data_IF_361565746336
#
_entry.id   IF_361565746336
#
_cell.length_a   1.000
_cell.length_b   1.000
_cell.length_c   1.000
_cell.angle_alpha   90.00
_cell.angle_beta   90.00
_cell.angle_gamma   90.00
#
_symmetry.space_group_name_H-M   'P 1'
#
loop_
_entity.id
_entity.type
_entity.pdbx_description
1 polymer ?
#
# COMPACT_ATOMS: atom_id res chain seq x y z
N UNK A 1 -9.02 53.27 8.35
CA UNK A 1 -9.03 52.30 9.61
C UNK A 1 -10.29 51.39 9.62
N UNK A 2 -10.24 50.24 8.11
CA UNK A 2 -11.14 49.11 8.29
C UNK A 2 -10.07 47.96 8.62
N UNK A 3 -10.73 47.26 9.26
CA UNK A 3 -10.64 45.72 9.77
C UNK A 3 -10.18 44.86 8.81
N UNK A 4 -8.96 44.46 8.56
CA UNK A 4 -9.01 42.73 7.88
C UNK A 4 -9.37 41.69 8.78
N UNK A 5 -10.70 41.04 8.64
CA UNK A 5 -10.62 39.88 9.51
C UNK A 5 -11.49 38.88 8.23
N UNK A 6 -10.57 37.76 8.04
CA UNK A 6 -11.24 36.96 7.14
C UNK A 6 -10.15 35.67 6.96
N UNK A 7 -9.14 34.83 7.80
CA UNK A 7 -8.57 34.11 7.87
C UNK A 7 -8.53 32.77 8.88
N UNK A 8 -10.13 32.49 8.98
CA UNK A 8 -10.79 31.70 9.58
C UNK A 8 -11.71 30.76 9.36
N UNK A 9 -11.94 29.77 8.33
CA UNK A 9 -12.72 29.04 7.80
C UNK A 9 -12.21 28.16 7.01
N UNK A 10 -10.88 27.36 7.03
CA UNK A 10 -10.61 25.99 6.52
C UNK A 10 -10.29 24.60 7.59
N UNK A 11 -11.28 24.65 8.69
CA UNK A 11 -10.80 23.82 9.50
C UNK A 11 -12.67 23.59 9.63
N UNK A 12 -13.05 23.59 8.97
CA UNK A 12 -14.46 22.77 8.39
C UNK A 12 -14.30 20.93 8.28
N UNK A 13 -14.64 20.43 10.00
CA UNK A 13 -14.55 19.10 10.36
C UNK A 13 -15.21 18.12 9.03
N UNK A 14 -14.45 17.59 8.16
CA UNK A 14 -14.60 16.86 7.44
C UNK A 14 -15.09 15.40 8.12
N UNK A 15 -16.29 15.09 8.45
CA UNK A 15 -16.72 14.14 9.20
C UNK A 15 -16.82 12.94 7.81
N UNK A 16 -15.67 12.26 8.44
CA UNK A 16 -15.82 10.98 6.87
C UNK A 16 -16.52 9.98 8.24
N UNK A 17 -17.27 10.03 7.13
CA UNK A 17 -18.72 9.25 8.06
C UNK A 17 -18.48 7.70 7.07
N UNK A 18 -17.37 7.05 6.77
CA UNK A 18 -17.56 5.88 5.78
C UNK A 18 -16.95 4.75 6.93
N UNK A 19 -18.21 4.13 7.03
CA UNK A 19 -18.88 2.83 7.89
C UNK A 19 -17.81 1.76 7.26
N UNK A 20 -17.60 0.86 8.37
CA UNK A 20 -16.62 -0.81 8.07
C UNK A 20 -17.74 -1.27 6.98
N UNK A 21 -17.08 -1.84 5.87
CA UNK A 21 -18.13 -2.84 4.70
C UNK A 21 -16.66 -4.39 5.31
N UNK A 22 -17.85 -5.45 4.69
CA UNK A 22 -16.97 -6.53 4.75
C UNK A 22 -17.44 -7.39 3.85
N UNK A 23 -16.44 -7.82 3.09
CA UNK A 23 -16.30 -8.51 1.77
C UNK A 23 -16.38 -10.11 2.21
N UNK A 24 -16.78 -10.84 1.48
CA UNK A 24 -16.41 -12.06 1.62
C UNK A 24 -16.33 -12.71 0.41
N UNK A 25 -15.56 -14.18 0.27
CA UNK A 25 -15.17 -14.46 -1.13
C UNK A 25 -16.46 -14.59 -2.04
N UNK A 26 -17.69 -14.68 -1.48
CA UNK A 26 -18.98 -15.08 -2.51
C UNK A 26 -18.98 -13.84 -2.95
N UNK A 27 -18.26 -12.76 -2.24
CA UNK A 27 -18.74 -11.14 -2.95
C UNK A 27 -18.75 -10.75 -4.35
N UNK A 28 -18.74 -10.31 -5.40
CA UNK A 28 -18.48 -9.72 -6.61
C UNK A 28 -17.32 -8.45 -6.32
N UNK A 29 -16.76 -7.88 -5.44
CA UNK A 29 -16.15 -6.93 -4.90
C UNK A 29 -15.32 -7.65 -4.10
N UNK A 30 -14.87 -9.20 -4.07
CA UNK A 30 -13.63 -9.86 -3.59
C UNK A 30 -12.66 -10.03 -4.51
N UNK A 31 -11.32 -9.77 -4.21
CA UNK A 31 -10.00 -9.65 -4.88
C UNK A 31 -10.19 -10.89 -5.21
N UNK A 32 -10.69 -12.08 -5.96
CA UNK A 32 -10.39 -13.15 -6.10
C UNK A 32 -9.17 -13.87 -7.04
N UNK A 33 -8.06 -12.97 -7.59
CA UNK A 33 -7.31 -13.21 -7.78
C UNK A 33 -6.20 -13.71 -6.85
N UNK A 34 -6.53 -13.14 -5.83
CA UNK A 34 -5.86 -13.25 -4.32
C UNK A 34 -5.59 -14.90 -4.35
N UNK A 35 -6.50 -15.29 -4.29
CA UNK A 35 -6.58 -16.87 -4.29
C UNK A 35 -5.45 -17.78 -4.81
N UNK A 36 -5.32 -17.38 -5.97
CA UNK A 36 -3.79 -17.67 -6.85
C UNK A 36 -2.94 -17.64 -6.08
N UNK A 37 -2.35 -17.05 -5.53
CA UNK A 37 -0.86 -16.84 -4.70
C UNK A 37 -1.34 -17.37 -3.15
N UNK A 38 -2.63 -16.89 -2.47
CA UNK A 38 -2.28 -17.00 -0.89
C UNK A 38 -3.04 -18.54 -1.14
N UNK A 39 -3.93 -19.13 -1.67
CA UNK A 39 -4.29 -20.46 -1.68
C UNK A 39 -5.48 -20.67 0.01
N UNK A 40 -4.52 -21.74 0.61
CA UNK A 40 -5.57 -22.06 1.67
C UNK A 40 -5.14 -20.48 2.84
N UNK A 41 -4.20 -19.84 2.39
CA UNK A 41 -4.18 -18.77 3.35
C UNK A 41 -5.07 -17.09 2.95
N UNK A 42 -5.46 -17.52 1.86
CA UNK A 42 -6.80 -16.63 1.13
C UNK A 42 -7.70 -16.10 2.02
N UNK A 43 -7.84 -15.13 2.86
CA UNK A 43 -8.60 -14.61 3.87
C UNK A 43 -10.55 -14.70 2.90
N UNK A 44 -11.16 -15.19 4.31
CA UNK A 44 -12.48 -15.48 3.80
C UNK A 44 -13.46 -14.60 3.87
N UNK A 45 -12.53 -13.23 4.67
CA UNK A 45 -13.34 -11.85 4.62
C UNK A 45 -12.17 -10.71 4.78
N UNK A 46 -12.51 -9.83 4.09
CA UNK A 46 -11.68 -8.73 4.19
C UNK A 46 -13.01 -7.50 4.93
N UNK A 47 -12.40 -6.85 5.73
CA UNK A 47 -12.80 -5.76 6.27
C UNK A 47 -12.19 -4.44 5.25
N UNK A 48 -13.01 -3.31 5.04
CA UNK A 48 -12.80 -2.26 4.50
C UNK A 48 -13.06 -0.78 4.96
N UNK A 49 -12.77 0.28 4.92
CA UNK A 49 -13.44 1.71 4.86
C UNK A 49 -12.86 2.31 4.12
N UNK A 50 -13.71 2.90 3.62
CA UNK A 50 -13.34 3.76 2.07
C UNK A 50 -13.93 3.62 0.76
N UNK A 51 -13.56 4.19 -0.38
CA UNK A 51 -14.21 3.71 -1.59
C UNK A 51 -13.64 2.25 -2.12
N UNK A 52 -14.45 1.41 -1.94
CA UNK A 52 -14.48 -0.06 -2.68
C UNK A 52 -14.00 -0.06 -4.14
N UNK A 53 -14.38 0.90 -4.61
CA UNK A 53 -14.39 0.97 -6.11
C UNK A 53 -12.60 0.85 -6.55
N UNK A 54 -11.67 1.17 -5.56
CA UNK A 54 -10.59 1.23 -5.82
C UNK A 54 -9.94 -0.16 -6.11
N UNK A 55 -10.31 -1.17 -5.03
CA UNK A 55 -10.08 -2.52 -5.03
C UNK A 55 -10.27 -3.23 -7.00
N UNK A 56 -8.99 -3.78 -7.27
CA UNK A 56 -8.95 -4.48 -8.61
C UNK A 56 -10.39 -5.70 -8.45
N UNK A 57 -10.69 -5.78 -9.74
CA UNK A 57 -11.85 -6.73 -9.44
C UNK A 57 -13.23 -5.86 -9.48
N UNK A 58 -13.40 -4.80 -8.49
CA UNK A 58 -14.51 -4.42 -8.38
C UNK A 58 -15.75 -3.86 -9.65
N UNK A 59 -15.38 -4.15 -10.67
CA UNK A 59 -16.47 -4.29 -11.76
C UNK A 59 -16.05 -2.97 -12.61
N UNK A 60 -14.82 -2.69 -12.63
CA UNK A 60 -13.65 -0.81 -13.16
C UNK A 60 -13.04 -1.76 -14.24
N UNK A 61 -13.48 -1.44 -15.32
CA UNK A 61 -12.91 -1.53 -16.60
C UNK A 61 -11.34 -1.65 -16.65
N UNK A 62 -10.96 0.01 -16.42
CA UNK A 62 -9.69 0.67 -16.94
C UNK A 62 -8.53 1.31 -15.71
N UNK A 63 -8.62 1.79 -14.65
CA UNK A 63 -7.38 2.06 -13.89
C UNK A 63 -6.89 1.35 -13.22
N UNK A 64 -8.01 0.54 -12.33
CA UNK A 64 -6.70 -0.49 -10.82
C UNK A 64 -5.86 -1.70 -11.29
N UNK A 65 -6.01 -1.83 -12.51
CA UNK A 65 -4.51 -2.73 -13.19
C UNK A 65 -3.52 -2.36 -13.16
N UNK A 66 -3.11 -1.31 -12.51
CA UNK A 66 -1.74 -0.83 -12.30
C UNK A 66 -1.43 -0.88 -11.03
N UNK A 67 -2.09 -1.59 -10.19
CA UNK A 67 -1.55 -1.28 -8.74
C UNK A 67 -0.43 -1.88 -8.38
N UNK A 68 0.36 -0.87 -8.00
CA UNK A 68 1.88 -0.61 -7.18
C UNK A 68 1.92 -0.89 -5.50
N UNK A 69 2.60 -2.16 -5.43
CA UNK A 69 2.92 -2.65 -3.98
C UNK A 69 4.05 -1.67 -3.90
N UNK A 70 4.59 -1.18 -2.42
CA UNK A 70 5.38 -0.87 -2.18
C UNK A 70 6.11 -1.18 -0.64
N UNK A 71 6.82 -2.29 -0.57
CA UNK A 71 7.65 -2.65 0.31
C UNK A 71 9.09 -1.93 0.88
N UNK A 72 9.97 -1.91 2.12
CA UNK A 72 10.80 -1.67 2.49
C UNK A 72 11.75 -1.88 3.82
N UNK A 73 12.90 -3.20 3.87
CA UNK A 73 13.20 -3.38 4.97
C UNK A 73 13.52 -2.09 5.96
N UNK A 74 13.19 -2.24 7.12
CA UNK A 74 13.51 -1.04 8.17
C UNK A 74 14.69 -0.53 8.18
N UNK A 75 16.09 -1.64 8.23
CA UNK A 75 17.18 -0.75 8.04
C UNK A 75 17.26 -0.64 6.20
N UNK A 76 17.84 0.88 6.23
CA UNK A 76 18.42 0.81 4.81
C UNK A 76 19.05 2.13 4.43
N UNK A 77 20.00 1.93 3.03
CA UNK A 77 20.97 2.58 2.81
C UNK A 77 20.71 4.20 2.66
N UNK A 78 21.24 5.31 2.47
CA UNK A 78 21.15 6.89 2.21
C UNK A 78 21.04 6.79 0.74
N UNK A 79 21.51 5.85 -0.18
CA UNK A 79 20.87 6.02 -1.52
C UNK A 79 19.23 5.66 -1.56
N UNK A 80 19.28 4.41 -0.82
CA UNK A 80 17.93 3.81 -1.17
C UNK A 80 16.70 5.12 -0.98
N UNK A 81 17.18 5.36 0.11
CA UNK A 81 16.20 6.69 1.16
C UNK A 81 15.75 7.74 -0.43
N UNK A 82 16.92 8.49 -0.83
CA UNK A 82 16.30 9.30 -1.95
C UNK A 82 15.82 8.50 -3.63
N UNK A 83 16.21 7.07 -3.63
CA UNK A 83 15.30 6.57 -4.76
C UNK A 83 13.89 6.42 -4.33
N UNK A 84 13.92 5.95 -2.70
CA UNK A 84 12.65 5.70 -2.84
C UNK A 84 11.61 6.78 -2.61
N UNK A 85 12.59 8.69 -2.04
CA UNK A 85 11.18 9.20 -2.10
C UNK A 85 11.54 10.24 -4.27
N UNK A 86 12.07 10.04 -4.83
CA UNK A 86 12.35 10.36 -6.04
C UNK A 86 11.17 9.52 -6.49
N UNK A 87 11.14 7.92 -6.14
CA UNK A 87 10.01 6.88 -6.77
C UNK A 87 8.70 7.43 -6.26
N UNK A 88 8.28 7.84 -5.26
CA UNK A 88 6.75 8.37 -4.46
C UNK A 88 7.01 9.57 -5.35
N UNK A 89 7.49 10.93 -5.49
CA UNK A 89 7.12 11.70 -6.61
C UNK A 89 6.64 11.49 -7.44
N UNK A 90 7.26 10.53 -8.56
CA UNK A 90 7.55 9.88 -9.54
C UNK A 90 5.80 9.32 -9.85
N UNK A 91 5.46 8.43 -8.84
CA UNK A 91 3.74 8.24 -8.64
C UNK A 91 3.16 8.85 -8.43
N UNK A 92 3.36 9.95 -7.59
CA UNK A 92 2.31 10.71 -7.35
C UNK A 92 2.38 11.73 -8.52
N UNK A 93 3.47 12.14 -9.23
CA UNK A 93 2.91 13.02 -10.30
C UNK A 93 2.19 12.42 -11.32
N UNK A 94 2.47 11.04 -11.67
CA UNK A 94 1.78 10.03 -12.77
C UNK A 94 0.74 9.72 -12.49
N UNK A 95 0.17 9.76 -10.91
CA UNK A 95 -1.37 8.81 -11.17
C UNK A 95 -0.94 8.15 -10.54
N UNK A 96 0.07 7.16 -10.20
CA UNK A 96 0.23 5.39 -9.94
C UNK A 96 -0.67 5.46 -8.69
N UNK A 97 -1.80 4.26 -8.70
CA UNK A 97 -2.12 3.74 -7.90
C UNK A 97 -1.07 2.67 -6.83
N UNK A 98 -1.28 2.93 -5.92
CA UNK A 98 -0.57 2.35 -4.95
C UNK A 98 -0.46 1.49 -3.70
N UNK A 99 -0.40 0.24 -2.97
CA UNK A 99 -1.37 -0.55 -1.90
C UNK A 99 0.71 -0.91 -0.74
N UNK A 100 0.17 -0.87 0.25
CA UNK A 100 1.00 -0.93 1.27
C UNK A 100 0.43 -0.78 2.85
N UNK A 101 1.22 -1.65 4.22
CA UNK A 101 0.98 -0.93 5.22
C UNK A 101 1.92 -0.42 5.41
N UNK A 102 2.86 0.11 4.68
CA UNK A 102 3.63 1.53 5.43
C UNK A 102 4.34 1.66 6.48
N UNK A 103 4.71 0.65 7.21
CA UNK A 103 5.17 0.38 8.26
C UNK A 103 6.89 1.15 8.60
N UNK A 104 7.39 0.57 7.57
CA UNK A 104 9.02 0.76 7.60
C UNK A 104 8.97 2.64 7.43
N UNK A 105 10.17 3.63 8.12
CA UNK A 105 10.35 4.52 7.97
C UNK A 105 10.37 5.27 6.69
N UNK A 106 10.53 4.38 5.50
CA UNK A 106 11.07 4.88 4.34
C UNK A 106 9.70 4.77 3.48
N UNK A 107 9.21 3.77 3.66
CA UNK A 107 7.34 3.14 3.27
C UNK A 107 6.58 4.72 3.69
N UNK A 108 6.69 4.85 5.30
CA UNK A 108 5.66 5.85 5.61
C UNK A 108 6.19 7.38 5.12
N UNK A 109 7.44 7.56 4.29
CA UNK A 109 7.72 8.85 3.81
C UNK A 109 7.06 8.28 2.32
N UNK A 110 6.95 7.32 1.74
CA UNK A 110 6.89 7.32 0.76
C UNK A 110 4.95 7.34 0.67
N UNK A 111 4.26 7.38 1.86
CA UNK A 111 3.03 7.32 1.95
C UNK A 111 2.57 8.63 2.32
N UNK A 112 3.62 9.90 2.88
CA UNK A 112 3.54 11.38 2.98
C UNK A 112 3.33 11.96 1.72
N UNK A 113 4.59 11.85 1.02
CA UNK A 113 4.46 12.06 -0.44
C UNK A 113 3.02 11.78 -1.32
N UNK A 114 2.89 10.52 -1.31
CA UNK A 114 1.41 10.07 -2.29
C UNK A 114 0.52 10.35 -1.56
N UNK A 115 0.13 11.21 -0.46
CA UNK A 115 -1.06 11.37 0.13
C UNK A 115 -1.49 13.16 0.07
N UNK A 116 -0.22 13.74 -0.99
CA UNK A 116 -0.45 15.09 -1.57
C UNK A 116 -1.11 14.91 -3.30
N UNK A 117 -1.09 13.75 -3.56
CA UNK A 117 -1.21 13.67 -5.03
C UNK A 117 -3.31 13.30 -4.93
N UNK A 118 -3.21 12.93 -6.45
CA UNK A 118 -4.95 12.37 -6.44
C UNK A 118 -5.03 10.97 -6.90
N UNK A 119 -4.17 10.68 -6.94
CA UNK A 119 -3.94 9.19 -6.89
C UNK A 119 -4.56 8.15 -6.19
N UNK A 120 -5.18 6.83 -6.47
CA UNK A 120 -5.79 5.72 -5.59
C UNK A 120 -4.59 5.10 -4.97
N UNK A 121 -4.70 5.18 -3.49
CA UNK A 121 -4.24 4.76 -2.43
C UNK A 121 -4.94 3.52 -1.13
N UNK A 122 -4.03 2.27 -1.05
CA UNK A 122 -4.84 1.34 -0.43
C UNK A 122 -3.74 1.40 0.59
N UNK A 123 -4.41 1.44 2.12
CA UNK A 123 -3.25 1.27 3.23
C UNK A 123 -3.81 -0.29 3.83
N UNK A 124 -3.25 -1.19 4.22
CA UNK A 124 -3.50 -2.20 4.68
C UNK A 124 -2.62 -2.51 5.66
N UNK A 125 -3.45 -2.26 7.24
CA UNK A 125 -2.54 -2.29 8.44
C UNK A 125 -2.44 -3.67 8.69
N UNK A 126 -1.29 -4.32 9.44
CA UNK A 126 -1.40 -5.80 10.34
C UNK A 126 -1.95 -5.97 11.75
N UNK A 127 -3.44 -4.82 11.65
CA UNK A 127 -4.58 -5.32 13.01
C UNK A 127 -5.88 -5.56 12.08
N UNK A 128 -6.87 -5.03 13.25
CA UNK A 128 -8.31 -5.03 12.93
C UNK A 128 -8.31 -3.41 12.62
N UNK A 129 -9.24 -2.93 12.00
CA UNK A 129 -9.52 -1.90 11.66
C UNK A 129 -11.44 -1.15 12.18
N UNK A 130 -11.96 -2.27 13.06
CA UNK A 130 -12.62 -1.76 13.26
C UNK A 130 -12.81 -0.72 14.66
N UNK A 131 -11.65 -0.65 15.58
CA UNK A 131 -11.74 0.49 16.73
C UNK A 131 -10.17 0.95 16.29
N UNK A 132 -10.21 1.11 15.06
CA UNK A 132 -8.92 2.10 14.45
C UNK A 132 -9.07 3.49 14.01
N UNK A 133 -8.17 4.23 14.75
CA UNK A 133 -8.70 5.70 14.94
C UNK A 133 -7.76 6.12 13.53
N UNK A 134 -8.94 6.83 12.83
CA UNK A 134 -8.50 7.42 11.61
C UNK A 134 -7.23 8.79 11.57
N UNK A 135 -6.47 8.44 11.00
CA UNK A 135 -5.25 9.42 11.13
C UNK A 135 -5.59 10.68 10.57
N UNK A 136 -5.07 12.18 10.66
CA UNK A 136 -6.01 13.18 10.54
C UNK A 136 -5.40 13.31 9.02
N UNK A 137 -4.31 12.67 8.57
CA UNK A 137 -3.45 13.02 7.47
C UNK A 137 -4.17 11.94 6.08
N UNK A 138 -5.27 10.66 6.40
CA UNK A 138 -6.09 10.27 6.11
C UNK A 138 -7.16 10.81 5.47
N UNK A 139 -8.03 11.24 6.61
CA UNK A 139 -9.19 12.29 6.17
C UNK A 139 -9.84 12.86 5.10
N UNK A 140 -8.69 13.45 4.19
CA UNK A 140 -9.16 14.27 3.47
C UNK A 140 -8.70 13.40 2.26
N UNK A 141 -8.23 12.05 1.71
CA UNK A 141 -8.01 11.31 0.80
C UNK A 141 -9.41 10.44 1.05
N UNK A 142 -9.94 10.10 2.36
CA UNK A 142 -10.80 9.16 2.31
C UNK A 142 -12.10 10.45 1.63
N UNK A 143 -12.23 11.61 2.26
CA UNK A 143 -13.47 12.34 1.80
C UNK A 143 -13.28 12.33 -0.03
N UNK A 144 -12.06 12.39 -0.21
CA UNK A 144 -12.11 12.54 -1.89
C UNK A 144 -12.32 10.98 -2.84
N UNK A 145 -12.54 9.86 -1.74
CA UNK A 145 -13.05 8.74 -2.01
C UNK A 145 -11.81 7.66 -2.86
N UNK A 146 -10.64 8.32 -2.74
CA UNK A 146 -9.44 7.90 -3.70
C UNK A 146 -8.46 7.10 -2.08
N UNK A 147 -8.95 7.00 -1.33
CA UNK A 147 -8.30 6.30 -0.25
C UNK A 147 -9.32 4.77 0.41
N UNK A 148 -8.73 4.07 0.74
CA UNK A 148 -9.01 2.63 1.34
C UNK A 148 -8.11 1.86 2.50
N UNK A 149 -8.60 1.96 3.44
CA UNK A 149 -8.16 1.05 4.47
C UNK A 149 -8.79 -0.31 4.56
N UNK A 150 -7.81 -1.27 4.55
CA UNK A 150 -8.20 -2.58 4.14
C UNK A 150 -7.44 -3.32 5.09
N UNK A 151 -8.21 -4.36 5.70
CA UNK A 151 -7.68 -5.50 6.82
C UNK A 151 -8.32 -6.94 6.78
N UNK A 152 -7.27 -7.80 6.68
CA UNK A 152 -8.12 -9.62 6.82
C UNK A 152 -7.97 -9.68 8.05
N UNK A 153 -7.75 -8.94 9.26
CA UNK A 153 -7.80 -9.11 10.65
C UNK A 153 -9.39 -8.62 11.40
N UNK A 154 -10.14 -9.29 11.96
CA UNK A 154 -11.19 -9.32 12.65
C UNK A 154 -11.04 -8.27 14.06
N UNK A 155 -10.22 -8.96 15.02
CA UNK A 155 -10.10 -9.13 16.47
C UNK A 155 -8.75 -8.58 17.15
N UNK A 156 -7.95 -8.14 15.99
CA UNK A 156 -6.30 -8.48 16.39
C UNK A 156 -6.11 -6.95 16.61
N UNK A 157 -5.69 -6.27 17.74
CA UNK A 157 -5.44 -4.98 18.38
C UNK A 157 -3.96 -4.66 18.10
N UNK A 158 -3.00 -5.55 18.47
CA UNK A 158 -1.99 -5.19 17.74
C UNK A 158 -0.92 -5.81 16.98
N UNK A 159 -0.34 -4.98 16.13
CA UNK A 159 0.38 -5.55 15.66
C UNK A 159 2.06 -6.46 15.83
N UNK A 160 2.06 -7.27 15.43
CA UNK A 160 3.28 -8.49 15.31
C UNK A 160 3.77 -8.55 14.01
N UNK A 161 5.19 -9.40 14.05
CA UNK A 161 5.78 -9.90 13.28
C UNK A 161 4.82 -10.97 12.13
N UNK A 162 4.60 -11.87 12.96
CA UNK A 162 3.42 -12.93 12.18
C UNK A 162 2.42 -12.09 11.16
N UNK A 163 1.62 -11.23 11.81
CA UNK A 163 0.86 -10.28 11.63
C UNK A 163 1.71 -9.47 9.92
N UNK A 164 2.73 -9.14 10.69
CA UNK A 164 3.03 -8.01 9.61
C UNK A 164 3.71 -8.62 8.17
N UNK A 165 3.86 -9.67 8.03
CA UNK A 165 4.19 -11.01 7.46
C UNK A 165 3.04 -11.32 6.20
N UNK A 166 1.95 -12.19 7.55
CA UNK A 166 0.64 -12.29 6.38
C UNK A 166 -0.07 -10.90 5.72
N UNK A 167 0.07 -9.99 6.44
CA UNK A 167 -0.57 -8.55 5.67
C UNK A 167 0.41 -8.17 4.69
N UNK A 168 1.79 -8.54 4.40
CA UNK A 168 2.90 -8.76 3.34
C UNK A 168 2.37 -9.31 1.98
N UNK A 169 2.33 -10.68 2.46
CA UNK A 169 1.38 -11.72 1.10
C UNK A 169 0.45 -11.42 1.03
N UNK A 170 -0.49 -10.81 1.75
CA UNK A 170 -2.15 -10.00 1.05
C UNK A 170 -1.66 -8.68 0.22
N UNK A 171 -1.43 -7.77 0.63
CA UNK A 171 -0.88 -6.66 0.08
C UNK A 171 0.08 -7.27 -1.64
N UNK A 172 0.51 -8.23 -1.31
CA UNK A 172 2.09 -8.61 -3.05
C UNK A 172 0.32 -9.54 -3.53
N UNK A 173 -0.08 -10.36 -3.20
CA UNK A 173 -0.89 -11.17 -3.68
C UNK A 173 -2.31 -9.86 -4.65
N UNK A 174 -2.56 -8.54 -4.00
CA UNK A 174 -3.25 -8.04 -4.29
C UNK A 174 -2.68 -6.72 -5.09
N UNK A 175 -1.60 -7.00 -4.92
CA UNK A 175 -0.89 -5.82 -6.66
C UNK A 175 -0.30 -6.61 -7.52
N UNK A 176 -0.62 -5.78 -8.75
CA UNK A 176 0.23 -6.49 -10.10
C UNK A 176 1.09 -6.48 -10.51
N UNK A 177 2.13 -4.74 -9.69
CA UNK A 177 3.21 -4.64 -9.83
C UNK A 177 4.06 -4.88 -8.13
N UNK A 178 5.35 -5.67 -7.56
CA UNK A 178 5.61 -4.96 -6.57
C UNK A 178 7.11 -4.17 -6.29
N UNK A 179 7.75 -3.32 -6.00
CA UNK A 179 8.72 -2.24 -5.84
C UNK A 179 9.10 -2.85 -4.39
N UNK A 180 10.21 -3.78 -4.26
CA UNK A 180 11.30 -3.55 -3.32
C UNK A 180 11.77 -2.55 -3.15
N UNK A 181 12.37 -1.67 -2.38
CA UNK A 181 13.10 -0.72 -2.47
C UNK A 181 14.33 -0.61 -1.88
N UNK A 182 14.25 -1.86 -0.58
CA UNK A 182 15.45 -2.59 0.01
C UNK A 182 15.01 -3.83 0.60
N UNK A 183 15.96 -4.45 0.38
CA UNK A 183 16.13 -5.78 1.35
C UNK A 183 17.18 -6.47 1.94
N UNK A 184 18.03 -6.45 3.33
CA UNK A 184 19.24 -6.61 4.05
C UNK A 184 19.52 -7.70 3.68
N UNK A 185 20.41 -8.11 3.36
CA UNK A 185 20.48 -9.38 3.27
C UNK A 185 20.10 -10.74 4.25
N UNK A 186 20.20 -11.86 4.58
CA UNK A 186 19.49 -12.70 5.13
C UNK A 186 18.28 -11.89 6.04
N UNK A 187 17.28 -11.44 5.39
CA UNK A 187 16.35 -10.36 6.00
C UNK A 187 14.68 -11.58 5.59
N UNK A 188 13.91 -10.94 6.02
CA UNK A 188 12.63 -11.69 5.74
C UNK A 188 12.03 -11.16 4.69
N UNK A 189 12.84 -9.40 4.19
CA UNK A 189 12.35 -9.27 3.28
C UNK A 189 12.73 -10.18 2.04
N UNK A 190 13.83 -10.62 2.20
CA UNK A 190 14.72 -10.67 0.97
C UNK A 190 14.08 -12.57 0.76
N UNK A 191 13.74 -13.00 2.12
CA UNK A 191 13.23 -14.32 2.10
C UNK A 191 11.11 -14.16 1.40
N UNK A 192 11.12 -13.30 1.53
CA UNK A 192 9.96 -12.47 0.92
C UNK A 192 9.72 -12.27 -0.22
N UNK A 193 10.95 -11.26 -0.82
CA UNK A 193 11.31 -11.57 -1.99
C UNK A 193 11.08 -12.50 -3.23
N UNK A 194 11.83 -13.90 -2.70
CA UNK A 194 11.61 -14.54 -3.24
C UNK A 194 10.56 -15.50 -2.98
N UNK A 195 9.72 -15.64 -2.39
CA UNK A 195 8.16 -15.87 -2.27
C UNK A 195 7.42 -15.52 -3.66
N UNK A 196 7.60 -14.05 -3.42
CA UNK A 196 6.86 -13.01 -4.93
C UNK A 196 7.65 -13.87 -6.24
N UNK A 197 8.84 -13.81 -6.60
CA UNK A 197 9.44 -14.58 -7.50
C UNK A 197 8.87 -16.23 -8.18
N UNK A 198 8.68 -16.88 -7.07
CA UNK A 198 8.04 -18.02 -7.14
C UNK A 198 7.13 -17.97 -7.52
N UNK A 199 6.02 -16.61 -7.02
CA UNK A 199 4.08 -16.77 -7.23
C UNK A 199 4.33 -16.18 -8.83
N UNK A 200 5.96 -15.65 -9.48
CA UNK A 200 5.83 -15.20 -10.99
C UNK A 200 5.13 -13.65 -10.80
N UNK A 201 5.34 -13.26 -9.75
CA UNK A 201 4.98 -11.78 -9.57
C UNK A 201 6.08 -10.69 -10.61
N UNK A 202 5.56 -9.91 -11.00
CA UNK A 202 6.58 -8.87 -11.23
C UNK A 202 7.22 -7.98 -10.35
N UNK A 203 8.78 -7.99 -9.94
CA UNK A 203 9.20 -7.65 -8.82
C UNK A 203 10.68 -6.66 -9.06
N UNK A 204 10.36 -5.55 -8.62
CA UNK A 204 11.57 -4.55 -9.47
C UNK A 204 12.20 -4.04 -8.40
N UNK A 205 13.41 -3.84 -8.16
CA UNK A 205 14.02 -2.98 -7.35
C UNK A 205 14.75 -1.90 -8.11
N UNK A 206 15.68 -0.70 -6.94
CA UNK A 206 16.11 -0.06 -7.48
C UNK A 206 18.06 -0.72 -8.16
N UNK A 207 18.37 -0.26 -9.06
CA UNK A 207 19.57 -0.34 -9.87
C UNK A 207 20.39 -0.06 -8.65
N UNK A 208 21.12 -0.57 -7.34
CA UNK A 208 22.21 -0.46 -6.65
C UNK A 208 22.48 -1.64 -6.13
N UNK A 209 23.89 -1.06 -6.05
CA UNK A 209 24.98 -2.06 -5.31
C UNK A 209 24.09 -2.79 -3.84
N UNK A 210 23.58 -1.87 -3.21
CA UNK A 210 23.04 -2.30 -2.02
C UNK A 210 21.57 -3.89 -2.29
N UNK A 211 21.48 -3.48 -2.96
CA UNK A 211 20.17 -4.38 -3.73
C UNK A 211 20.71 -5.77 -4.59
N UNK A 212 21.59 -5.61 -4.84
CA UNK A 212 22.45 -6.94 -5.66
C UNK A 212 21.97 -8.20 -5.05
N UNK A 213 21.11 -8.68 -4.04
CA UNK A 213 20.68 -9.67 -3.65
C UNK A 213 19.43 -9.86 -4.32
N UNK A 214 18.90 -8.92 -4.40
CA UNK A 214 17.58 -8.80 -4.62
C UNK A 214 17.25 -9.07 -6.85
N UNK A 215 18.34 -8.32 -7.26
CA UNK A 215 18.83 -8.50 -8.53
C UNK A 215 18.98 -9.99 -8.69
N UNK A 216 20.13 -10.48 -8.00
CA UNK A 216 20.16 -12.31 -8.29
C UNK A 216 19.17 -13.08 -7.88
N UNK A 217 18.13 -12.62 -7.41
CA UNK A 217 17.06 -13.34 -7.23
C UNK A 217 16.53 -12.98 -8.68
N UNK A 218 16.43 -12.47 -9.12
CA UNK A 218 15.70 -12.41 -10.71
C UNK A 218 14.56 -10.79 -10.18
N UNK A 219 14.90 -9.81 -9.20
CA UNK A 219 14.33 -8.86 -9.57
C UNK A 219 14.26 -7.46 -10.43
N UNK A 220 13.30 -7.14 -11.36
CA UNK A 220 14.12 -6.25 -12.34
C UNK A 220 14.12 -4.88 -11.87
N UNK A 221 15.03 -4.18 -12.24
CA UNK A 221 15.80 -2.81 -12.74
C UNK A 221 14.38 -1.77 -12.54
N UNK A 222 14.10 -1.07 -11.46
CA UNK A 222 13.05 0.03 -12.09
C UNK A 222 13.58 1.13 -12.59
N UNK A 223 13.28 1.89 -13.57
CA UNK A 223 13.73 3.01 -14.38
C UNK A 223 12.37 3.92 -14.29
N UNK A 224 12.71 5.17 -13.93
CA UNK A 224 12.29 6.25 -13.84
C UNK A 224 11.74 6.60 -15.67
N UNK A 225 10.47 6.47 -15.95
CA UNK A 225 9.70 7.06 -16.95
C UNK A 225 10.08 6.09 -18.22
N UNK A 226 9.71 4.72 -18.66
CA UNK A 226 9.64 4.18 -19.35
C UNK A 226 7.63 4.40 -19.72
#
# INVERSE_FOLDING_TARGET
MHHLSTNSTYHQHLQVTQTIQRISQTDKSYPSHIQTYLKNDSPETIWTRGNIEILPNAGNTTETADLWAIFCSSKCPGEIILNAHDLAHHFRNKGVSTVGGFHSPIEKECLRVLLRGSQPIIICPARSIENMRIKQEWKVPLSQDRFLILSTFHKASQQNATMAGKRNHFVAALASKILIAHAAEDSKTLEFAQTLLKWGKPVYTFDSSYNKPLLQLGAQRYQFGS
#
